data_IF_056166493677
#
_entry.id   IF_056166493677
#
_cell.length_a   1.000
_cell.length_b   1.000
_cell.length_c   1.000
_cell.angle_alpha   90.00
_cell.angle_beta   90.00
_cell.angle_gamma   90.00
#
_symmetry.space_group_name_H-M   'P 1'
#
loop_
_entity.id
_entity.type
_entity.pdbx_description
1 polymer ?
#
# COMPACT_ATOMS: atom_id res chain seq x y z
N UNK A 1 11.25 2.80 -9.02
CA UNK A 1 11.09 2.55 -7.66
C UNK A 1 12.03 1.52 -7.73
N UNK A 2 12.43 0.74 -6.27
CA UNK A 2 13.78 0.62 -6.26
C UNK A 2 12.99 -0.68 -5.89
N UNK A 3 13.31 -2.20 -6.33
CA UNK A 3 12.55 -3.04 -6.37
C UNK A 3 13.48 -3.97 -5.07
N UNK A 4 14.25 -3.65 -4.29
CA UNK A 4 14.71 -4.20 -3.22
C UNK A 4 14.43 -3.87 -2.16
N UNK A 5 13.61 -2.31 -2.19
CA UNK A 5 13.39 -1.13 -1.02
C UNK A 5 11.78 -1.96 -0.63
N UNK A 6 11.31 -2.28 0.41
CA UNK A 6 9.53 -1.97 1.20
C UNK A 6 9.48 -1.21 0.56
N UNK A 7 8.28 -0.81 0.50
CA UNK A 7 7.24 -0.06 -0.45
C UNK A 7 6.02 0.33 0.34
N UNK A 8 5.43 0.97 0.97
CA UNK A 8 4.47 1.22 1.92
C UNK A 8 3.27 2.07 1.14
N UNK A 9 2.37 1.32 0.81
CA UNK A 9 0.98 2.15 -0.25
C UNK A 9 -0.06 2.49 0.72
N UNK A 10 -0.20 3.24 0.74
CA UNK A 10 -1.26 4.13 1.06
C UNK A 10 -2.44 5.00 0.49
N UNK A 11 -3.91 4.74 0.72
CA UNK A 11 -4.46 5.69 0.41
C UNK A 11 -5.77 5.62 1.39
N UNK A 12 -6.63 7.00 1.02
CA UNK A 12 -7.82 7.10 1.99
C UNK A 12 -8.33 6.29 2.85
N UNK A 13 -8.66 4.77 2.48
CA UNK A 13 -9.47 3.78 2.92
C UNK A 13 -8.90 2.42 3.39
N UNK A 14 -7.83 2.45 2.32
CA UNK A 14 -6.88 1.43 2.19
C UNK A 14 -7.18 0.39 0.71
N UNK A 15 -8.46 0.71 0.41
CA UNK A 15 -9.24 -0.23 -0.77
C UNK A 15 -8.40 0.00 -1.53
N UNK A 16 -7.55 1.58 -2.22
CA UNK A 16 -7.66 1.53 -3.98
C UNK A 16 -5.78 0.93 -3.61
N UNK A 17 -5.13 1.45 -2.15
CA UNK A 17 -3.46 0.54 -2.21
C UNK A 17 -3.50 -0.67 -2.37
N UNK A 18 -4.45 -1.53 -1.68
CA UNK A 18 -4.44 -3.27 -1.64
C UNK A 18 -4.81 -3.77 -3.61
N UNK A 19 -5.29 -2.40 -4.10
CA UNK A 19 -4.99 -3.50 -5.24
C UNK A 19 -3.74 -2.82 -6.28
N UNK A 20 -3.37 -1.45 -5.62
CA UNK A 20 -2.42 -0.95 -6.27
C UNK A 20 -1.00 -2.06 -5.83
N UNK A 21 -0.85 -2.85 -4.38
CA UNK A 21 -0.35 -3.66 -4.05
C UNK A 21 0.06 -4.82 -4.72
N UNK A 22 -1.49 -5.25 -5.32
CA UNK A 22 -1.47 -6.48 -5.82
C UNK A 22 -0.73 -6.35 -6.85
N UNK A 23 -0.93 -5.39 -7.81
CA UNK A 23 -0.19 -5.18 -9.09
C UNK A 23 1.24 -5.16 -9.24
N UNK A 24 1.36 -4.33 -8.07
CA UNK A 24 3.30 -4.13 -7.46
C UNK A 24 4.06 -5.36 -7.16
N UNK A 25 2.84 -6.37 -6.32
CA UNK A 25 3.57 -7.50 -6.19
C UNK A 25 3.54 -8.75 -7.31
N UNK A 26 2.92 -8.74 -8.64
CA UNK A 26 3.11 -9.08 -9.52
C UNK A 26 3.84 -8.60 -10.60
N UNK A 27 4.40 -7.40 -10.31
CA UNK A 27 5.73 -6.83 -11.02
C UNK A 27 6.82 -6.89 -10.62
N UNK A 28 6.60 -7.81 -9.25
CA UNK A 28 8.27 -8.50 -8.46
C UNK A 28 8.70 -7.33 -7.41
N UNK A 29 7.91 -6.28 -6.74
CA UNK A 29 8.04 -4.97 -5.75
C UNK A 29 7.40 -5.89 -4.28
N UNK A 30 8.50 -5.96 -3.91
CA UNK A 30 8.47 -5.73 -1.96
C UNK A 30 7.11 -4.45 -1.68
N UNK A 31 6.23 -4.77 -1.83
CA UNK A 31 4.88 -3.74 -0.98
C UNK A 31 4.09 -4.10 -0.15
N UNK A 32 3.50 -3.39 0.99
CA UNK A 32 2.98 -2.96 1.59
C UNK A 32 1.53 -1.72 1.83
N UNK A 33 0.24 -2.99 1.87
CA UNK A 33 -0.68 -1.85 1.49
C UNK A 33 -0.92 -1.71 3.74
N UNK A 34 -1.21 -0.62 3.45
CA UNK A 34 -1.63 0.14 4.91
C UNK A 34 -3.31 0.09 4.72
N UNK A 35 -3.58 -0.89 6.10
CA UNK A 35 -4.92 -1.17 6.51
C UNK A 35 -5.41 0.05 7.07
N UNK A 36 -6.38 0.48 6.77
CA UNK A 36 -7.85 1.31 7.10
C UNK A 36 -7.07 3.04 6.27
N UNK A 37 -5.90 2.93 5.72
CA UNK A 37 -5.64 3.83 5.09
C UNK A 37 -5.33 4.90 5.87
N UNK A 38 -5.51 6.66 5.20
CA UNK A 38 -5.09 7.59 5.66
C UNK A 38 -6.62 7.77 7.06
N UNK A 39 -7.89 7.37 6.74
CA UNK A 39 -8.41 7.30 7.74
C UNK A 39 -8.53 6.62 9.34
N UNK A 40 -7.86 5.56 9.06
CA UNK A 40 -7.13 4.57 10.33
C UNK A 40 -6.19 5.91 11.39
N UNK A 41 -5.41 7.10 10.17
CA UNK A 41 -4.58 8.04 11.76
C UNK A 41 -5.99 8.93 11.89
N UNK A 42 -6.72 9.40 11.45
CA UNK A 42 -7.38 10.22 11.30
C UNK A 42 -8.67 10.09 12.71
N UNK A 43 -8.85 8.92 12.37
CA UNK A 43 -9.51 8.53 14.20
C UNK A 43 -8.98 8.36 15.16
N UNK A 44 -7.74 8.75 15.49
CA UNK A 44 -6.74 8.29 16.52
C UNK A 44 -6.98 9.88 17.14
#
# INVERSE_FOLDING_TARGET
>A
MDKDRLHYIICKSGMRSARACQFLLEQGYNVINVQGGMLAFEEL
#
